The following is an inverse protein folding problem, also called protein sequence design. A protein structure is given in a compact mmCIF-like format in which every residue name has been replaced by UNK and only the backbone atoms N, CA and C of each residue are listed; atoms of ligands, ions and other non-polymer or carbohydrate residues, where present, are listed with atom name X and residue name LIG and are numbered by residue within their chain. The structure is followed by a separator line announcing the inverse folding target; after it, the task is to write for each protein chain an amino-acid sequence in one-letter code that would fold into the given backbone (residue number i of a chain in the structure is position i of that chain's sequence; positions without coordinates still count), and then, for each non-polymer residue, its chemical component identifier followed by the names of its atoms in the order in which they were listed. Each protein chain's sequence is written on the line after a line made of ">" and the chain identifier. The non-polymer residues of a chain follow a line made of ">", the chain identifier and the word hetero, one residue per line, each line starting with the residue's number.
data_IF_367226288049
#
_entry.id   IF_367226288049
#
_cell.length_a   1.000
_cell.length_b   1.000
_cell.length_c   1.000
_cell.angle_alpha   90.00
_cell.angle_beta   90.00
_cell.angle_gamma   90.00
#
_symmetry.space_group_name_H-M   'P 1'
#
loop_
_entity.id
_entity.type
_entity.pdbx_description
1 polymer ?
#
# COMPACT_ATOMS: atom_id res chain seq x y z
N UNK A 1 -31.72 39.69 13.36
CA UNK A 1 -29.84 38.60 12.84
C UNK A 1 -30.29 37.58 12.31
N UNK A 2 -30.27 37.72 11.14
CA UNK A 2 -30.35 36.21 10.19
C UNK A 2 -28.85 34.83 10.66
N UNK A 3 -29.16 34.32 11.08
CA UNK A 3 -27.99 33.44 11.35
C UNK A 3 -27.61 32.87 10.41
N UNK A 4 -26.13 33.73 9.93
CA UNK A 4 -25.37 33.52 9.17
C UNK A 4 -24.59 32.05 9.48
N UNK A 5 -24.98 30.97 10.00
CA UNK A 5 -24.12 30.01 10.00
C UNK A 5 -25.30 29.15 9.11
N UNK A 6 -24.59 28.29 7.46
CA UNK A 6 -24.94 27.51 7.05
C UNK A 6 -25.66 26.25 7.43
N UNK A 7 -27.02 26.39 7.36
CA UNK A 7 -27.68 24.94 8.24
C UNK A 7 -26.82 23.82 7.36
N UNK A 8 -26.50 23.06 8.81
CA UNK A 8 -25.55 21.79 8.09
C UNK A 8 -26.44 21.22 7.25
N UNK A 9 -27.00 21.17 6.07
CA UNK A 9 -27.04 20.50 4.80
C UNK A 9 -25.96 19.27 4.66
N UNK A 10 -26.19 17.75 4.81
CA UNK A 10 -24.96 16.73 4.40
C UNK A 10 -24.63 17.40 2.91
N UNK A 11 -23.15 17.57 3.32
CA UNK A 11 -22.15 17.91 1.94
C UNK A 11 -22.97 16.59 1.26
N UNK A 12 -22.98 17.16 -0.18
CA UNK A 12 -23.41 16.35 -1.44
C UNK A 12 -21.82 14.83 -1.50
N UNK A 13 -22.29 14.39 -1.67
CA UNK A 13 -21.09 13.19 -1.52
C UNK A 13 -20.26 12.96 -2.65
N UNK A 14 -18.75 13.17 -2.52
CA UNK A 14 -17.34 13.00 -3.26
C UNK A 14 -16.56 12.20 -2.89
N UNK A 15 -15.15 11.82 -3.48
CA UNK A 15 -14.75 11.15 -4.03
C UNK A 15 -13.22 11.21 -3.16
N UNK A 16 -13.08 10.29 -2.60
CA UNK A 16 -11.61 10.58 -2.15
C UNK A 16 -10.69 9.41 -2.30
N UNK A 17 -9.53 10.06 -3.12
CA UNK A 17 -8.76 9.03 -3.47
C UNK A 17 -7.47 8.48 -2.69
N UNK A 18 -7.26 7.62 -2.09
CA UNK A 18 -6.10 7.58 -1.15
C UNK A 18 -5.24 6.45 -1.64
N UNK A 19 -3.69 6.88 -1.95
CA UNK A 19 -2.99 5.80 -1.51
C UNK A 19 -2.53 4.91 -0.36
N UNK A 20 -2.04 3.60 -0.46
CA UNK A 20 -1.98 2.39 0.02
C UNK A 20 -0.81 2.59 1.25
N UNK A 21 0.38 2.16 0.83
CA UNK A 21 1.56 2.35 1.47
C UNK A 21 2.18 3.48 2.03
N UNK A 22 2.15 3.68 3.28
CA UNK A 22 2.77 4.76 3.85
C UNK A 22 1.15 5.67 4.34
N UNK A 23 0.54 5.60 3.79
CA UNK A 23 -0.99 6.37 3.68
C UNK A 23 -1.31 5.97 4.53
N UNK A 24 -2.19 4.54 4.54
CA UNK A 24 -3.46 4.10 4.94
C UNK A 24 -3.13 2.58 5.76
N UNK A 25 -1.69 2.18 5.49
CA UNK A 25 -1.72 0.84 6.29
C UNK A 25 0.11 1.52 6.39
N UNK A 26 0.31 0.92 7.65
CA UNK A 26 2.02 0.40 7.79
C UNK A 26 2.63 -0.69 7.26
N UNK A 27 3.24 -0.97 5.62
CA UNK A 27 3.75 -2.13 5.62
C UNK A 27 5.39 -2.47 5.33
N UNK A 28 6.02 -1.61 5.88
CA UNK A 28 7.09 -1.54 6.22
C UNK A 28 8.33 -2.42 6.58
N UNK A 29 7.25 -3.29 7.58
CA UNK A 29 8.43 -4.33 7.73
C UNK A 29 7.84 -5.32 7.16
N UNK A 30 6.89 -5.92 6.44
CA UNK A 30 6.37 -7.19 5.05
C UNK A 30 6.95 -6.93 4.17
N UNK A 31 7.18 -5.37 3.67
CA UNK A 31 8.16 -5.26 2.21
C UNK A 31 9.47 -5.23 2.72
N UNK A 32 9.99 -4.75 3.89
CA UNK A 32 11.66 -5.07 4.46
C UNK A 32 11.72 -6.42 4.52
N UNK A 33 11.35 -7.72 4.87
CA UNK A 33 11.31 -8.83 4.88
C UNK A 33 11.46 -9.32 3.74
N UNK A 34 10.93 -9.41 2.63
CA UNK A 34 10.42 -9.61 1.39
C UNK A 34 11.48 -8.93 0.53
N UNK A 35 12.16 -8.13 0.44
CA UNK A 35 13.35 -7.38 0.29
C UNK A 35 15.03 -8.13 0.80
N UNK A 36 14.46 -8.71 2.43
CA UNK A 36 15.97 -8.65 2.44
C UNK A 36 16.02 -10.83 2.30
N UNK A 37 14.95 -11.17 1.70
CA UNK A 37 14.69 -12.58 1.94
C UNK A 37 15.39 -12.71 0.34
N UNK A 38 14.85 -11.86 -0.54
CA UNK A 38 15.42 -11.82 -2.05
C UNK A 38 17.01 -12.01 -1.98
N UNK A 39 17.49 -10.70 -1.00
CA UNK A 39 19.19 -11.10 -0.64
C UNK A 39 19.83 -11.66 -0.71
N UNK A 40 19.21 -12.38 0.40
CA UNK A 40 19.65 -13.63 1.08
C UNK A 40 20.01 -14.53 -0.10
N UNK A 41 18.91 -14.93 -0.89
CA UNK A 41 19.14 -15.86 -2.20
C UNK A 41 20.04 -15.53 -2.70
N UNK A 42 20.98 -14.28 -2.86
CA UNK A 42 21.74 -14.11 -3.69
C UNK A 42 22.92 -13.72 -2.61
N UNK A 43 22.92 -13.89 -1.77
CA UNK A 43 24.27 -14.08 -0.69
C UNK A 43 24.50 -11.92 -0.37
N UNK A 44 23.74 -11.89 -0.27
CA UNK A 44 23.83 -9.92 -0.02
C UNK A 44 23.35 -9.76 1.21
N UNK A 45 23.83 -8.90 2.08
CA UNK A 45 23.77 -8.75 3.51
C UNK A 45 22.28 -8.23 3.47
N UNK A 46 21.68 -7.96 4.65
CA UNK A 46 20.38 -7.26 4.95
C UNK A 46 20.14 -6.03 5.02
N UNK A 47 19.90 -5.13 4.73
CA UNK A 47 19.21 -4.22 4.24
C UNK A 47 18.15 -3.59 5.93
N UNK A 48 18.41 -2.39 6.62
CA UNK A 48 17.73 -1.69 7.60
C UNK A 48 17.02 -1.38 6.67
N UNK A 49 15.86 -1.28 7.73
CA UNK A 49 14.30 -0.94 7.10
C UNK A 49 14.40 0.17 6.64
N UNK A 50 14.38 1.12 7.08
CA UNK A 50 14.87 2.49 7.11
C UNK A 50 15.36 2.94 5.31
N UNK A 51 16.92 2.30 5.12
CA UNK A 51 17.43 1.97 4.21
C UNK A 51 15.86 1.31 2.57
N UNK A 52 15.57 0.01 3.29
CA UNK A 52 13.83 -0.75 2.52
C UNK A 52 13.24 0.86 1.91
N UNK A 53 12.71 1.18 3.31
CA UNK A 53 11.53 2.07 2.98
C UNK A 53 11.80 3.70 2.30
N UNK A 54 12.83 4.33 2.39
CA UNK A 54 13.65 4.98 1.19
C UNK A 54 13.50 4.28 -0.34
N UNK A 55 13.45 3.36 -0.64
CA UNK A 55 13.10 2.33 -1.90
C UNK A 55 11.83 2.22 -2.46
N UNK A 56 10.90 2.51 -1.20
CA UNK A 56 9.30 1.96 -1.60
C UNK A 56 8.64 3.10 -2.66
N UNK A 57 7.63 3.12 -3.16
CA UNK A 57 6.43 4.42 -3.39
C UNK A 57 6.66 4.32 -5.18
N UNK A 58 7.56 3.74 -6.10
CA UNK A 58 7.96 3.59 -7.07
C UNK A 58 6.94 2.49 -7.83
N UNK A 59 6.84 1.18 -7.40
CA UNK A 59 6.56 0.25 -7.79
C UNK A 59 7.46 -0.72 -7.59
N UNK A 60 7.05 -1.89 -7.62
CA UNK A 60 8.20 -3.44 -7.22
C UNK A 60 9.16 -3.39 -8.16
N UNK A 61 9.33 -2.93 -9.19
CA UNK A 61 10.62 -2.88 -10.31
C UNK A 61 11.48 -1.83 -9.97
N UNK A 62 10.96 -1.01 -9.51
CA UNK A 62 12.19 0.40 -8.89
C UNK A 62 12.60 -0.42 -7.70
N UNK A 63 11.80 -0.78 -7.11
CA UNK A 63 12.31 -1.11 -5.08
C UNK A 63 13.09 -2.24 -5.31
N UNK A 64 13.32 -2.95 -6.62
CA UNK A 64 14.12 -3.87 -6.86
C UNK A 64 15.06 -3.88 -7.22
N UNK A 65 15.20 -2.43 -8.40
CA UNK A 65 16.57 -2.43 -8.91
C UNK A 65 17.42 -1.27 -7.68
N UNK A 66 17.24 -1.08 -6.77
CA UNK A 66 17.22 -0.20 -6.10
C UNK A 66 18.04 -0.59 -4.69
N UNK A 67 17.00 -1.84 -4.04
CA UNK A 67 17.65 -2.90 -3.36
C UNK A 67 19.25 -3.93 -3.51
N UNK A 68 19.13 -3.99 -4.79
CA UNK A 68 20.25 -4.56 -5.15
C UNK A 68 20.98 -3.70 -5.15
N UNK A 69 21.22 -2.80 -5.40
CA UNK A 69 22.58 -1.91 -4.43
C UNK A 69 23.86 -1.97 -5.73
N UNK A 70 23.46 -2.34 -6.69
CA UNK A 70 24.71 -2.41 -7.82
C UNK A 70 25.10 -3.91 -7.83
N UNK A 71 24.56 -4.56 -7.43
CA UNK A 71 24.64 -6.20 -7.15
C UNK A 71 24.09 -6.84 -8.55
N UNK A 72 25.50 -7.71 -9.08
CA UNK A 72 25.23 -8.50 -10.16
C UNK A 72 24.22 -9.57 -10.54
N UNK A 73 22.91 -9.43 -9.88
CA UNK A 73 21.66 -9.73 -10.07
C UNK A 73 20.79 -9.31 -11.32
N UNK A 74 20.47 -10.39 -11.47
CA UNK A 74 18.74 -9.85 -12.89
C UNK A 74 18.21 -9.17 -12.40
N UNK A 75 17.32 -8.49 -13.02
CA UNK A 75 16.41 -7.86 -12.43
C UNK A 75 15.15 -8.09 -12.50
N UNK A 76 14.61 -8.95 -13.40
CA UNK A 76 13.45 -9.48 -13.13
C UNK A 76 13.58 -10.60 -12.50
N UNK A 77 14.53 -11.71 -12.40
CA UNK A 77 14.69 -12.13 -10.80
C UNK A 77 14.55 -11.56 -9.55
N UNK A 78 14.83 -11.00 -9.48
CA UNK A 78 14.72 -9.70 -7.93
C UNK A 78 13.19 -9.27 -8.24
N UNK A 79 12.84 -9.15 -9.15
CA UNK A 79 11.48 -8.73 -8.85
C UNK A 79 10.49 -9.77 -9.02
N UNK A 80 10.73 -10.95 -9.40
CA UNK A 80 9.84 -12.20 -9.01
C UNK A 80 10.12 -12.53 -7.61
N UNK A 81 11.78 -12.56 -7.21
CA UNK A 81 11.55 -13.16 -6.22
C UNK A 81 11.07 -11.96 -5.22
N UNK A 82 11.24 -10.99 -4.92
CA UNK A 82 10.61 -9.83 -3.77
C UNK A 82 9.34 -10.12 -4.28
N UNK A 83 7.99 -10.35 -5.42
CA UNK A 83 7.01 -10.50 -5.33
C UNK A 83 6.38 -11.74 -4.75
N UNK A 84 7.39 -12.67 -5.07
CA UNK A 84 6.63 -14.17 -4.63
C UNK A 84 6.96 -13.99 -3.22
N UNK A 85 8.35 -13.91 -2.39
CA UNK A 85 8.24 -13.22 -1.14
C UNK A 85 7.04 -12.90 -0.16
N UNK A 86 6.82 -11.22 -0.91
CA UNK A 86 6.11 -10.58 -0.19
C UNK A 86 4.32 -11.11 -0.68
N UNK A 87 4.31 -11.82 -1.34
CA UNK A 87 3.10 -12.21 -1.96
C UNK A 87 2.29 -13.49 -0.87
N UNK A 88 4.03 -14.37 -0.19
CA UNK A 88 3.50 -15.64 0.76
C UNK A 88 3.36 -15.00 2.30
N UNK A 89 3.68 -13.93 2.95
CA UNK A 89 3.66 -13.36 3.58
C UNK A 89 3.12 -11.78 3.81
N UNK A 90 2.23 -11.42 3.47
CA UNK A 90 1.58 -10.03 2.98
C UNK A 90 1.19 -9.30 4.20
N UNK A 91 0.77 -10.11 5.02
CA UNK A 91 -0.41 -9.38 5.63
C UNK A 91 0.72 -9.89 7.60
N UNK A 92 1.63 -10.31 7.58
CA UNK A 92 1.50 -10.44 9.04
C UNK A 92 2.51 -9.59 9.80
N UNK A 93 2.74 -8.50 9.33
CA UNK A 93 3.58 -7.26 10.51
C UNK A 93 2.82 -5.82 9.83
N UNK A 94 1.51 -6.21 8.42
CA UNK A 94 1.05 -4.85 8.36
C UNK A 94 -0.29 -4.72 8.97
N UNK A 95 -0.02 -3.06 9.19
CA UNK A 95 -1.35 -2.99 10.48
C UNK A 95 -1.74 -1.53 9.65
N UNK A 96 -2.91 -1.32 9.66
CA UNK A 96 -3.73 0.04 9.36
C UNK A 96 -2.58 1.30 10.08
N UNK A 97 -2.79 2.17 9.60
CA UNK A 97 -2.40 3.26 10.39
C UNK A 97 -3.64 3.59 11.56
N UNK A 98 -3.58 4.40 13.08
CA UNK A 98 -4.42 4.85 13.74
C UNK A 98 -5.43 5.27 13.08
N UNK A 99 -6.96 5.37 13.67
CA UNK A 99 -8.26 5.73 13.63
C UNK A 99 -8.12 5.67 11.77
N UNK A 100 -7.55 5.01 10.56
CA UNK A 100 -7.61 5.23 9.09
C UNK A 100 -8.92 4.27 9.15
N UNK A 101 -9.08 2.83 9.60
CA UNK A 101 -10.30 2.04 9.46
C UNK A 101 -11.93 2.81 10.18
N UNK A 102 -11.61 3.34 10.75
CA UNK A 102 -12.89 3.88 11.74
C UNK A 102 -13.26 5.42 10.25
N UNK A 103 -12.48 5.82 9.97
CA UNK A 103 -12.14 6.95 9.31
C UNK A 103 -12.82 6.64 8.02
N UNK A 104 -11.94 5.82 7.29
CA UNK A 104 -13.01 5.06 6.20
C UNK A 104 -14.39 4.33 5.99
N UNK A 105 -14.73 3.99 6.85
CA UNK A 105 -15.98 3.56 7.60
C UNK A 105 -16.82 4.83 7.85
N UNK A 106 -16.67 5.58 8.78
CA UNK A 106 -16.76 7.41 8.50
C UNK A 106 -17.43 7.57 7.27
N UNK A 107 -16.76 8.25 6.24
CA UNK A 107 -16.51 8.09 4.94
C UNK A 107 -17.46 7.66 4.30
N UNK A 108 -17.95 6.25 4.34
CA UNK A 108 -18.39 5.33 3.09
C UNK A 108 -20.31 5.78 4.03
N UNK A 109 -20.14 5.99 5.26
CA UNK A 109 -21.35 5.88 6.06
C UNK A 109 -21.97 6.91 5.53
N UNK A 110 -21.00 8.19 5.57
CA UNK A 110 -22.10 9.61 5.38
C UNK A 110 -22.05 9.75 3.51
N UNK A 111 -22.08 8.65 2.72
CA UNK A 111 -22.47 8.40 1.37
C UNK A 111 -21.18 9.06 0.60
N UNK A 112 -19.91 9.59 1.11
CA UNK A 112 -18.82 9.77 0.00
C UNK A 112 -18.35 8.16 -0.32
N UNK A 113 -17.84 8.36 -2.12
CA UNK A 113 -17.44 7.18 -2.60
C UNK A 113 -15.19 7.30 -2.43
N UNK A 114 -15.34 6.46 -2.01
CA UNK A 114 -13.61 5.75 -1.78
C UNK A 114 -12.94 5.10 -2.53
N UNK A 115 -12.25 5.84 -3.77
CA UNK A 115 -10.83 5.11 -4.48
C UNK A 115 -9.56 4.77 -3.90
N UNK A 116 -9.25 3.99 -3.95
CA UNK A 116 -7.59 3.55 -3.82
C UNK A 116 -6.32 3.74 -5.38
N UNK A 117 -5.91 4.45 -5.29
CA UNK A 117 -4.84 4.13 -6.23
C UNK A 117 -3.21 4.60 -5.73
N UNK A 118 -2.18 3.19 -5.91
CA UNK A 118 -1.60 2.62 -5.75
C UNK A 118 -0.44 2.16 -6.70
N UNK A 119 1.05 2.70 -6.34
CA UNK A 119 1.68 2.05 -7.27
C UNK A 119 2.03 0.31 -6.82
N UNK A 120 1.14 -0.03 -5.24
CA UNK A 120 1.55 -1.41 -5.34
C UNK A 120 0.91 -2.39 -6.52
N UNK A 121 1.28 -3.61 -6.86
CA UNK A 121 0.51 -4.49 -7.83
C UNK A 121 -0.91 -4.83 -6.99
N UNK A 122 -1.58 -4.82 -8.22
CA UNK A 122 -3.24 -4.66 -8.06
C UNK A 122 -3.31 -5.85 -6.88
N UNK A 123 -3.12 -7.13 -7.25
CA UNK A 123 -3.06 -8.45 -6.64
C UNK A 123 -3.14 -7.89 -4.94
N UNK A 124 -1.81 -7.75 -5.16
CA UNK A 124 -1.96 -7.33 -3.66
C UNK A 124 -2.44 -6.37 -2.46
N UNK A 125 -2.58 -5.22 -3.17
CA UNK A 125 -3.44 -4.23 -3.09
C UNK A 125 -4.96 -4.61 -2.68
N UNK A 126 -5.64 -5.48 -3.52
CA UNK A 126 -7.04 -6.04 -3.29
C UNK A 126 -7.02 -7.12 -2.05
N UNK A 127 -5.66 -7.83 -2.25
CA UNK A 127 -5.52 -8.80 -0.84
C UNK A 127 -5.67 -8.10 0.58
N UNK A 128 -4.82 -6.91 0.54
CA UNK A 128 -4.96 -6.39 1.68
C UNK A 128 -5.89 -5.55 2.12
N UNK A 129 -6.86 -5.02 0.83
CA UNK A 129 -8.41 -4.61 1.58
C UNK A 129 -8.84 -5.28 1.70
N UNK A 130 -9.17 -6.90 1.31
CA UNK A 130 -9.88 -7.97 2.01
C UNK A 130 -9.33 -8.27 3.42
N UNK A 131 -8.11 -8.29 3.51
CA UNK A 131 -7.76 -8.84 4.99
C UNK A 131 -7.84 -7.54 6.01
N UNK A 132 -8.06 -6.31 5.70
CA UNK A 132 -8.79 -5.67 6.76
C UNK A 132 -10.09 -5.26 6.51
N UNK A 133 -10.92 -6.11 5.76
CA UNK A 133 -12.64 -6.01 5.69
C UNK A 133 -12.87 -4.04 4.78
N UNK A 134 -12.03 -3.77 4.14
CA UNK A 134 -12.19 -2.23 3.70
C UNK A 134 -12.85 -2.52 2.29
N UNK A 135 -12.92 -3.97 1.61
CA UNK A 135 -13.24 -3.84 0.11
C UNK A 135 -14.68 -3.70 -0.17
N UNK A 136 -15.60 -4.01 0.60
CA UNK A 136 -16.76 -3.08 0.35
C UNK A 136 -16.74 -1.84 0.17
N UNK A 137 -15.42 -0.99 1.31
CA UNK A 137 -15.87 0.48 1.39
C UNK A 137 -15.16 0.92 0.34
N UNK A 138 -14.65 1.06 -0.60
CA UNK A 138 -13.96 1.33 -2.01
C UNK A 138 -14.70 1.09 -2.94
N UNK A 139 -14.92 1.71 -4.02
CA UNK A 139 -15.72 2.26 -5.44
C UNK A 139 -14.92 1.24 -6.59
N UNK A 140 -13.72 1.54 -6.32
CA UNK A 140 -12.78 1.30 -7.10
C UNK A 140 -11.45 1.13 -6.51
N UNK A 141 -10.65 0.56 -6.82
CA UNK A 141 -9.14 0.12 -6.42
C UNK A 141 -7.81 -0.22 -7.60
N UNK A 142 -7.51 0.72 -7.85
CA UNK A 142 -6.11 0.66 -8.91
C UNK A 142 -5.22 0.29 -8.52
N UNK A 143 -4.42 -0.70 -8.68
CA UNK A 143 -2.89 -1.16 -8.42
C UNK A 143 -1.93 -0.93 -9.81
N UNK A 144 -0.50 -1.37 -9.22
CA UNK A 144 0.29 -1.12 -10.47
C UNK A 144 0.19 -2.34 -11.16
N UNK A 145 0.31 -2.76 -12.52
CA UNK A 145 -0.68 -3.41 -13.49
C UNK A 145 -2.08 -3.31 -13.53
N UNK A 146 -2.38 -2.94 -13.62
CA UNK A 146 -3.96 -2.61 -13.66
C UNK A 146 -4.81 -2.20 -14.80
N UNK A 147 -3.74 -1.32 -15.45
CA UNK A 147 -3.69 -0.55 -17.02
C UNK A 147 -3.24 -0.87 -18.06
#
# INVERSE_FOLDING_TARGET
>A
MENFFPQHGKLPPQLFLFDLDGTLIDSRADIAAAVNQMRARHDLPPLPMERVVAYVGDGVRVLAQRALEGAPVELDTAVNEISAAYAADLTSRTTPYPGVTDGLRALHSAGHHLGLVTNKPGPHARRLLDHFGWTPLFSVALGGGDT
#
